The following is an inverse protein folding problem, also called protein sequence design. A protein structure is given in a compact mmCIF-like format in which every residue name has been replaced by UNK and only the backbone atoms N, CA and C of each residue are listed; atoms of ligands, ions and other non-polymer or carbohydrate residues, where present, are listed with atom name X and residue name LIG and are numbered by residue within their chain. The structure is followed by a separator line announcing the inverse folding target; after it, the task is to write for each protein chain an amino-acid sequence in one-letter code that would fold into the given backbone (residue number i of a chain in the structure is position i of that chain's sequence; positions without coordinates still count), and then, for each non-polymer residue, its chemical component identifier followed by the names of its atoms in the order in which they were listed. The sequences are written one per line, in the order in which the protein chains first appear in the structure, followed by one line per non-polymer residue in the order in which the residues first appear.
data_IF_875913642497
#
_entry.id   IF_875913642497
#
_cell.length_a   1.000
_cell.length_b   1.000
_cell.length_c   1.000
_cell.angle_alpha   90.00
_cell.angle_beta   90.00
_cell.angle_gamma   90.00
#
_symmetry.space_group_name_H-M   'P 1'
#
loop_
_entity.id
_entity.type
_entity.pdbx_description
1 polymer ?
#
# COMPACT_ATOMS: atom_id res chain seq x y z
N UNK A 1 -28.74 11.16 -17.83
CA UNK A 1 -27.16 11.91 -17.86
C UNK A 1 -26.80 10.99 -16.60
N UNK A 2 -26.55 9.89 -16.56
CA UNK A 2 -26.02 9.30 -15.19
C UNK A 2 -24.59 9.53 -15.01
N UNK A 3 -24.06 9.86 -14.36
CA UNK A 3 -22.47 10.59 -13.85
C UNK A 3 -22.23 9.08 -13.21
N UNK A 4 -20.93 8.90 -13.67
CA UNK A 4 -20.92 7.07 -13.27
C UNK A 4 -19.25 8.13 -12.60
N UNK A 5 -19.38 8.26 -11.62
CA UNK A 5 -17.83 8.84 -10.65
C UNK A 5 -17.74 7.20 -10.30
N UNK A 6 -16.43 7.34 -10.68
CA UNK A 6 -15.83 5.75 -10.35
C UNK A 6 -15.40 6.13 -9.14
N UNK A 7 -15.60 5.66 -7.87
CA UNK A 7 -15.05 5.93 -6.90
C UNK A 7 -14.13 4.48 -6.42
N UNK A 8 -13.28 4.93 -6.03
CA UNK A 8 -11.63 4.36 -5.62
C UNK A 8 -12.15 3.26 -4.85
N UNK A 9 -13.03 3.25 -3.84
CA UNK A 9 -13.36 2.48 -3.17
C UNK A 9 -13.88 0.82 -3.67
N UNK A 10 -14.86 1.27 -4.78
CA UNK A 10 -15.46 0.45 -5.43
C UNK A 10 -14.35 -0.88 -6.35
N UNK A 11 -13.18 -0.74 -6.47
CA UNK A 11 -12.05 -0.85 -7.14
C UNK A 11 -11.63 -2.33 -6.37
N UNK A 12 -11.58 -1.81 -5.19
CA UNK A 12 -10.95 -2.92 -3.69
C UNK A 12 -12.21 -4.24 -3.60
N UNK A 13 -13.40 -3.57 -3.88
CA UNK A 13 -14.49 -4.24 -3.31
C UNK A 13 -15.29 -5.78 -4.39
N UNK A 14 -14.74 -5.39 -5.37
CA UNK A 14 -14.85 -6.35 -6.39
C UNK A 14 -13.71 -7.42 -6.97
N UNK A 15 -12.78 -7.19 -6.46
CA UNK A 15 -11.95 -8.61 -6.53
C UNK A 15 -12.29 -9.42 -5.14
N UNK A 16 -13.13 -9.40 -4.50
CA UNK A 16 -13.03 -10.21 -3.47
C UNK A 16 -14.39 -11.64 -3.77
N UNK A 17 -14.79 -11.60 -5.15
CA UNK A 17 -15.26 -12.76 -5.26
C UNK A 17 -15.35 -13.57 -6.60
N UNK A 18 -13.91 -14.50 -6.69
CA UNK A 18 -14.56 -15.86 -7.28
C UNK A 18 -13.46 -17.40 -7.02
N UNK A 19 -13.91 -18.14 -6.13
CA UNK A 19 -13.27 -19.27 -6.18
C UNK A 19 -13.95 -20.27 -5.25
N UNK A 20 -15.07 -20.52 -5.51
CA UNK A 20 -15.47 -22.16 -4.64
C UNK A 20 -15.81 -22.96 -6.47
N UNK A 21 -15.48 -24.50 -5.97
CA UNK A 21 -15.33 -25.11 -6.60
C UNK A 21 -14.84 -26.53 -5.68
N UNK A 22 -15.80 -26.94 -6.05
CA UNK A 22 -15.50 -28.64 -5.08
C UNK A 22 -15.00 -29.34 -5.61
N UNK A 23 -14.03 -30.49 -5.68
CA UNK A 23 -13.59 -31.96 -6.27
C UNK A 23 -13.17 -32.40 -5.05
N UNK A 24 -13.99 -33.87 -4.97
CA UNK A 24 -13.08 -34.86 -4.30
C UNK A 24 -12.77 -35.95 -4.95
N UNK A 25 -11.78 -36.42 -4.51
CA UNK A 25 -10.59 -37.46 -5.12
C UNK A 25 -9.84 -37.62 -4.17
N UNK A 26 -9.85 -39.17 -3.82
CA UNK A 26 -8.91 -39.58 -2.79
C UNK A 26 -7.31 -39.47 -3.03
N UNK A 27 -6.32 -39.73 -2.41
CA UNK A 27 -5.24 -40.69 -2.16
C UNK A 27 -3.96 -39.80 -1.96
N UNK A 28 -3.17 -39.65 -1.20
CA UNK A 28 -1.61 -39.58 -1.01
C UNK A 28 -1.68 -38.36 -0.64
N UNK A 29 -1.93 -37.68 0.62
CA UNK A 29 -0.73 -36.86 0.93
C UNK A 29 1.06 -37.19 1.80
N UNK A 30 1.31 -36.23 1.10
CA UNK A 30 3.13 -35.93 1.14
C UNK A 30 3.22 -34.81 0.38
N UNK A 31 2.91 -33.97 -0.51
CA UNK A 31 3.66 -32.69 -0.80
C UNK A 31 2.41 -31.55 -0.96
N UNK A 32 1.98 -31.32 0.25
CA UNK A 32 1.02 -29.95 -0.10
C UNK A 32 2.54 -28.95 -1.10
N UNK A 33 1.21 -28.80 -2.18
CA UNK A 33 1.98 -27.45 -3.11
C UNK A 33 1.96 -26.34 -1.95
N UNK A 34 3.38 -25.69 -1.82
CA UNK A 34 3.32 -24.47 -0.88
C UNK A 34 2.61 -23.84 -1.77
N UNK A 35 1.34 -22.88 -1.21
CA UNK A 35 0.44 -22.33 -1.46
C UNK A 35 0.81 -21.38 -2.42
N UNK A 36 0.44 -21.44 -3.41
CA UNK A 36 0.62 -20.53 -4.51
C UNK A 36 0.34 -18.92 -4.12
N UNK A 37 1.53 -18.34 -3.63
CA UNK A 37 1.74 -17.12 -3.84
C UNK A 37 0.32 -16.26 -4.93
N UNK A 38 -0.77 -15.90 -4.41
CA UNK A 38 -1.83 -15.26 -5.35
C UNK A 38 -0.71 -14.06 -5.59
N UNK A 39 -0.85 -14.35 -7.10
CA UNK A 39 -0.45 -13.40 -7.72
C UNK A 39 -1.80 -12.24 -7.87
N UNK A 40 -1.01 -10.95 -7.22
CA UNK A 40 -2.19 -9.88 -6.88
C UNK A 40 -1.99 -9.69 -8.36
N UNK A 41 -2.94 -9.84 -9.20
CA UNK A 41 -2.96 -9.68 -10.92
C UNK A 41 -3.06 -7.86 -10.83
N UNK A 42 -2.54 -7.22 -10.46
CA UNK A 42 -2.24 -5.77 -10.73
C UNK A 42 -2.51 -5.33 -11.97
N UNK A 43 -3.37 -4.73 -12.26
CA UNK A 43 -3.77 -4.01 -12.96
C UNK A 43 -4.26 -2.38 -13.38
N UNK A 44 -3.32 -1.70 -13.35
CA UNK A 44 -3.84 -0.20 -13.65
C UNK A 44 -4.43 0.34 -14.01
N UNK A 45 -5.15 1.13 -14.00
CA UNK A 45 -6.37 2.16 -14.58
C UNK A 45 -5.49 2.81 -15.97
N UNK A 46 -5.77 2.61 -16.93
CA UNK A 46 -5.51 3.40 -17.92
C UNK A 46 -5.53 4.69 -17.33
N UNK A 47 -3.94 5.33 -18.02
CA UNK A 47 -3.85 6.99 -17.73
C UNK A 47 -3.52 7.28 -15.74
N UNK A 48 -3.73 6.22 -15.39
CA UNK A 48 -2.94 6.22 -13.92
C UNK A 48 -1.94 7.49 -13.37
N UNK A 49 -2.26 8.31 -12.43
CA UNK A 49 -1.44 9.11 -11.46
C UNK A 49 -1.63 8.51 -10.56
N UNK A 50 0.03 8.91 -9.46
CA UNK A 50 0.25 8.52 -8.59
C UNK A 50 0.89 9.88 -7.98
N UNK A 51 0.32 10.78 -6.76
CA UNK A 51 1.22 11.82 -6.43
C UNK A 51 1.55 10.77 -4.27
N UNK A 52 2.96 10.75 -4.33
CA UNK A 52 3.77 10.27 -3.13
C UNK A 52 4.44 11.93 -2.34
N UNK A 53 3.95 11.93 -1.15
CA UNK A 53 4.41 12.84 -0.06
C UNK A 53 5.70 12.18 0.59
N UNK A 54 6.44 12.69 0.69
CA UNK A 54 8.05 12.33 1.52
C UNK A 54 8.50 13.28 2.19
N UNK A 55 9.17 12.73 3.26
CA UNK A 55 10.21 13.54 4.17
C UNK A 55 11.87 13.74 2.69
N UNK A 56 12.05 15.04 2.70
CA UNK A 56 13.62 14.90 2.34
C UNK A 56 14.27 14.61 3.22
N UNK A 57 15.12 13.54 2.86
CA UNK A 57 16.47 12.65 3.63
C UNK A 57 17.79 13.55 4.15
N UNK A 58 18.71 13.56 4.62
CA UNK A 58 19.33 14.47 4.80
C UNK A 58 20.56 14.26 4.27
N UNK A 59 20.24 13.56 3.04
CA UNK A 59 21.14 13.19 2.27
C UNK A 59 20.88 13.08 0.88
N UNK A 60 21.61 13.55 -0.20
CA UNK A 60 21.10 13.87 -1.60
C UNK A 60 20.69 12.17 -2.42
N UNK A 61 21.86 11.48 -1.95
CA UNK A 61 21.51 10.08 -2.82
C UNK A 61 20.77 9.11 -1.73
N UNK A 62 19.64 9.64 -1.20
CA UNK A 62 18.58 8.66 -0.71
C UNK A 62 17.56 9.32 -1.89
N UNK A 63 17.34 10.63 -1.94
CA UNK A 63 16.47 11.13 -2.97
C UNK A 63 16.44 10.11 -4.58
N UNK A 64 17.95 10.15 -4.54
CA UNK A 64 18.37 9.97 -6.25
C UNK A 64 17.73 8.67 -6.36
N UNK A 65 18.35 7.82 -5.49
CA UNK A 65 17.95 6.15 -5.26
C UNK A 65 16.51 6.16 -5.55
N UNK A 66 15.60 6.52 -4.32
CA UNK A 66 14.18 6.76 -4.21
C UNK A 66 13.64 7.04 -5.88
N UNK A 67 14.16 8.05 -6.62
CA UNK A 67 13.83 8.36 -8.05
C UNK A 67 14.08 7.54 -8.52
N UNK A 68 15.49 6.60 -8.79
CA UNK A 68 15.83 5.49 -9.41
C UNK A 68 13.93 4.27 -9.72
N UNK A 69 13.97 4.01 -8.36
CA UNK A 69 12.97 2.99 -7.97
C UNK A 69 11.77 3.63 -8.69
N UNK A 70 11.22 4.83 -8.21
CA UNK A 70 10.17 5.80 -9.13
C UNK A 70 10.17 5.29 -10.65
N UNK A 71 11.33 5.99 -11.36
CA UNK A 71 11.73 5.33 -12.71
C UNK A 71 11.08 3.83 -13.41
N UNK A 72 11.75 2.98 -12.33
CA UNK A 72 11.67 1.72 -12.84
C UNK A 72 10.11 1.15 -12.67
N UNK A 73 9.51 1.30 -11.59
CA UNK A 73 7.43 1.66 -11.00
C UNK A 73 6.72 2.22 -12.62
N UNK A 74 7.43 2.90 -13.25
CA UNK A 74 6.64 4.13 -14.54
C UNK A 74 7.10 3.08 -15.40
N UNK A 75 8.39 2.79 -15.81
CA UNK A 75 8.70 1.77 -16.96
C UNK A 75 8.16 0.64 -16.86
N UNK A 76 7.82 -0.25 -16.03
CA UNK A 76 7.01 -1.44 -15.59
C UNK A 76 5.52 -1.08 -15.67
N UNK A 77 5.00 -0.04 -15.41
CA UNK A 77 3.47 0.01 -15.28
C UNK A 77 2.82 0.71 -16.00
N UNK A 78 3.70 1.89 -16.79
CA UNK A 78 2.76 2.84 -17.35
C UNK A 78 2.38 4.11 -16.21
N UNK A 79 2.27 3.90 -15.27
CA UNK A 79 2.10 5.16 -14.45
C UNK A 79 3.15 5.93 -13.46
N UNK A 80 2.61 7.17 -14.10
CA UNK A 80 2.86 8.56 -13.71
C UNK A 80 3.07 8.58 -11.96
N UNK A 81 4.27 9.06 -11.75
CA UNK A 81 4.50 9.28 -9.86
C UNK A 81 5.00 10.70 -10.00
N UNK A 82 4.58 11.03 -9.49
CA UNK A 82 4.94 12.40 -9.13
C UNK A 82 5.35 12.60 -7.35
N UNK A 83 6.40 13.22 -7.04
CA UNK A 83 7.14 13.12 -5.56
C UNK A 83 7.39 14.27 -5.38
N UNK A 84 6.55 14.53 -3.99
CA UNK A 84 6.68 16.25 -3.15
C UNK A 84 7.96 15.45 -2.15
N UNK A 85 8.94 16.41 -2.26
CA UNK A 85 10.01 15.81 -1.43
C UNK A 85 9.70 17.17 -0.54
N UNK A 86 9.52 17.11 1.05
CA UNK A 86 9.29 18.25 1.91
C UNK A 86 10.19 17.97 3.42
N UNK A 87 10.28 19.32 3.87
CA UNK A 87 11.01 19.40 5.30
C UNK A 87 9.91 18.02 6.03
N UNK A 88 10.85 17.15 7.05
CA UNK A 88 10.53 16.84 8.27
C UNK A 88 9.53 17.12 8.60
N UNK A 89 9.24 18.63 9.60
CA UNK A 89 7.91 18.95 10.31
C UNK A 89 7.13 19.52 9.12
N UNK A 90 7.31 19.41 8.06
CA UNK A 90 5.72 20.12 6.71
C UNK A 90 5.23 19.21 6.56
N UNK A 91 5.64 17.26 6.53
CA UNK A 91 5.18 16.11 6.18
C UNK A 91 4.06 15.86 7.09
N UNK A 92 4.06 15.99 8.32
CA UNK A 92 2.93 15.70 9.25
C UNK A 92 1.79 16.49 8.74
N UNK A 93 1.96 18.24 9.17
CA UNK A 93 0.85 19.00 8.60
C UNK A 93 0.20 19.27 7.44
N UNK A 94 0.97 18.60 6.32
CA UNK A 94 0.76 18.48 4.83
C UNK A 94 -0.15 17.44 5.02
N UNK A 95 0.09 15.40 6.02
CA UNK A 95 -0.78 14.93 6.04
C UNK A 95 -2.27 14.97 6.97
N UNK A 96 -2.12 15.85 8.07
CA UNK A 96 -3.20 16.78 8.15
C UNK A 96 -4.17 17.00 7.04
N UNK A 97 -4.13 18.17 6.25
CA UNK A 97 -4.81 18.70 5.38
C UNK A 97 -5.15 17.96 4.50
N UNK A 98 -4.33 17.00 3.97
CA UNK A 98 -4.91 15.84 3.20
C UNK A 98 -5.89 14.79 4.00
N UNK A 99 -5.67 14.65 5.21
CA UNK A 99 -6.75 13.90 5.53
C UNK A 99 -7.99 14.12 6.09
N UNK A 100 -7.67 15.37 6.36
CA UNK A 100 -9.11 16.17 6.46
C UNK A 100 -9.80 16.55 5.63
N UNK A 101 -9.81 16.82 3.78
CA UNK A 101 -10.02 18.01 2.60
C UNK A 101 -10.88 16.00 2.02
N UNK A 102 -9.78 15.32 1.99
CA UNK A 102 -9.75 14.43 1.34
C UNK A 102 -9.01 14.66 -0.19
N UNK A 103 -8.56 15.78 -0.13
CA UNK A 103 -7.31 15.81 -1.41
C UNK A 103 -6.00 16.50 -0.80
N UNK A 104 -5.09 15.47 -1.95
CA UNK A 104 -3.87 15.71 -1.27
C UNK A 104 -3.01 14.71 -2.34
N UNK A 105 -1.83 13.98 -2.03
CA UNK A 105 -1.15 12.68 -2.33
C UNK A 105 -2.11 11.54 -1.90
N UNK A 106 -1.56 10.47 -2.86
CA UNK A 106 -1.99 8.96 -3.10
C UNK A 106 -1.93 8.54 -1.94
N UNK A 107 0.11 8.63 -1.43
CA UNK A 107 0.66 7.82 -0.44
C UNK A 107 1.24 8.47 0.28
N UNK A 108 1.53 8.74 1.25
CA UNK A 108 2.71 9.46 2.14
C UNK A 108 3.07 8.81 3.04
N UNK A 109 4.50 9.35 3.04
CA UNK A 109 5.16 8.96 3.64
C UNK A 109 5.85 9.34 4.93
N UNK A 110 5.19 8.39 6.02
CA UNK A 110 5.12 9.28 7.39
C UNK A 110 6.17 8.05 8.60
N UNK A 111 5.75 8.83 9.34
CA UNK A 111 6.46 7.87 10.75
C UNK A 111 5.41 7.59 11.79
N UNK A 112 6.51 6.52 12.24
CA UNK A 112 5.67 5.81 13.62
C UNK A 112 4.35 5.69 13.83
N UNK A 113 3.34 6.50 14.13
CA UNK A 113 2.30 6.27 14.79
C UNK A 113 1.18 7.27 13.69
N UNK A 114 2.02 7.96 13.24
CA UNK A 114 1.13 9.15 12.24
C UNK A 114 -0.47 8.66 11.82
N UNK A 115 -0.19 7.09 10.90
CA UNK A 115 -1.17 6.83 10.36
C UNK A 115 -2.36 6.44 11.57
N UNK A 116 -2.27 6.65 12.65
CA UNK A 116 -3.22 6.31 13.73
C UNK A 116 -4.15 7.19 14.16
N UNK A 117 -3.85 8.72 13.64
CA UNK A 117 -4.43 10.08 13.72
C UNK A 117 -5.59 9.83 13.10
N UNK A 118 -5.13 9.01 12.00
CA UNK A 118 -6.50 8.95 10.78
C UNK A 118 -6.99 8.04 10.12
N UNK A 119 -7.05 6.87 10.95
CA UNK A 119 -7.89 5.23 10.75
C UNK A 119 -9.05 5.31 10.03
N UNK A 120 -9.87 6.10 9.94
CA UNK A 120 -10.87 6.43 9.33
C UNK A 120 -10.81 7.29 8.28
N UNK A 121 -9.79 7.65 7.35
CA UNK A 121 -9.30 8.12 6.32
C UNK A 121 -8.37 7.43 5.22
N UNK A 122 -7.72 6.51 5.90
CA UNK A 122 -6.96 5.62 5.45
C UNK A 122 -7.39 4.10 4.77
N UNK A 123 -7.43 4.14 3.73
CA UNK A 123 -7.35 2.42 2.82
C UNK A 123 -7.10 1.52 3.71
N UNK A 124 -7.98 0.62 3.86
CA UNK A 124 -8.03 -0.67 4.03
C UNK A 124 -7.22 -1.39 3.32
N UNK A 125 -6.07 -1.87 3.28
CA UNK A 125 -4.65 -2.04 2.73
C UNK A 125 -3.95 -3.68 3.11
N UNK A 126 -4.68 -4.47 3.40
CA UNK A 126 -5.02 -5.82 4.36
C UNK A 126 -4.33 -6.78 3.43
N UNK A 127 -4.85 -7.28 2.48
CA UNK A 127 -4.73 -7.99 1.86
C UNK A 127 -3.04 -7.70 1.10
N UNK A 128 -3.09 -6.78 0.86
CA UNK A 128 -1.40 -6.37 0.30
C UNK A 128 -0.27 -6.74 1.56
N UNK A 129 -0.72 -5.76 2.86
CA UNK A 129 0.16 -5.83 3.92
C UNK A 129 0.35 -7.47 3.90
N UNK A 130 -0.83 -8.52 4.14
CA UNK A 130 -0.42 -9.96 4.48
C UNK A 130 0.48 -10.68 3.41
N UNK A 131 -0.23 -10.33 2.13
CA UNK A 131 0.74 -10.57 0.41
C UNK A 131 2.22 -10.47 1.13
N UNK A 132 2.75 -9.32 1.56
CA UNK A 132 3.96 -9.19 1.37
C UNK A 132 4.61 -9.18 2.75
N UNK A 133 3.68 -9.46 3.70
CA UNK A 133 4.56 -10.52 5.19
C UNK A 133 4.86 -11.88 4.56
N UNK A 134 3.53 -12.47 4.08
CA UNK A 134 4.18 -14.11 3.94
C UNK A 134 5.33 -13.90 2.61
N UNK A 135 5.50 -13.06 1.62
CA UNK A 135 6.07 -13.50 0.57
C UNK A 135 7.81 -12.67 1.22
N UNK A 136 8.27 -11.85 2.11
CA UNK A 136 9.46 -11.36 2.75
C UNK A 136 9.40 -11.64 3.79
N UNK A 137 8.88 -12.88 4.72
CA UNK A 137 9.04 -13.50 5.82
C UNK A 137 8.63 -12.62 7.26
N UNK A 138 7.58 -11.95 7.00
CA UNK A 138 6.60 -11.34 7.88
C UNK A 138 6.97 -9.59 8.24
N UNK A 139 6.25 -9.51 9.04
CA UNK A 139 6.43 -7.87 9.87
C UNK A 139 7.39 -7.64 11.10
N UNK A 140 8.08 -6.66 11.34
CA UNK A 140 8.02 -6.66 12.51
C UNK A 140 7.21 -6.00 13.75
N UNK A 141 7.12 -6.47 15.11
CA UNK A 141 5.87 -6.11 15.82
C UNK A 141 5.91 -5.04 16.07
N UNK A 142 6.77 -4.23 15.98
CA UNK A 142 6.11 -2.29 15.83
C UNK A 142 6.01 -2.24 14.44
N UNK A 143 5.69 -2.52 13.55
CA UNK A 143 5.48 -2.59 12.55
C UNK A 143 4.08 -2.38 11.92
N UNK A 144 3.74 -3.72 12.81
CA UNK A 144 2.36 -4.02 13.38
C UNK A 144 1.41 -3.71 13.95
N UNK A 145 2.11 -3.16 15.21
CA UNK A 145 1.84 -2.25 16.37
C UNK A 145 1.05 -1.19 15.80
N UNK A 146 2.13 0.04 15.11
CA UNK A 146 1.75 1.14 14.51
C UNK A 146 0.69 0.80 13.26
N UNK A 147 0.83 0.12 12.02
CA UNK A 147 0.12 -0.09 11.20
C UNK A 147 -0.86 -0.77 11.22
N UNK A 148 -1.54 -1.53 12.15
CA UNK A 148 -2.93 -2.36 12.48
C UNK A 148 -2.87 -2.25 13.73
N UNK A 149 -3.47 -1.28 14.41
CA UNK A 149 -4.32 -0.61 15.29
C UNK A 149 -4.94 -1.71 16.29
N UNK A 150 -6.11 -2.24 15.46
CA UNK A 150 -7.34 -2.84 15.92
C UNK A 150 -7.16 -4.42 15.97
N UNK A 151 -5.72 -4.44 15.48
CA UNK A 151 -4.72 -5.88 15.67
C UNK A 151 -5.79 -7.12 14.36
N UNK A 152 -6.89 -6.33 13.41
CA UNK A 152 -7.69 -6.57 12.46
C UNK A 152 -7.25 -6.45 11.09
N UNK A 153 -7.31 -4.60 11.08
CA UNK A 153 -7.06 -3.99 9.52
C UNK A 153 -5.58 -3.55 9.32
N UNK A 154 -5.44 -3.52 8.46
CA UNK A 154 -3.77 -2.86 7.84
C UNK A 154 -4.07 -1.53 7.58
N UNK A 155 -3.47 -0.31 7.96
CA UNK A 155 -4.10 0.93 7.38
C UNK A 155 -2.91 1.91 6.78
N UNK A 156 -1.97 0.92 6.72
CA UNK A 156 -0.74 1.30 5.88
C UNK A 156 0.30 0.07 5.92
N UNK A 157 1.62 0.31 5.31
CA UNK A 157 2.39 -0.46 4.78
C UNK A 157 3.78 -0.07 5.18
N UNK A 158 4.82 -1.25 6.77
CA UNK A 158 5.63 -0.63 7.12
C UNK A 158 6.91 -0.72 5.91
N UNK A 159 8.10 0.08 6.06
CA UNK A 159 9.17 0.56 4.90
C UNK A 159 10.38 -0.08 5.27
N UNK A 160 10.51 0.43 7.22
CA UNK A 160 11.36 -0.44 7.43
C UNK A 160 11.07 -0.35 9.14
N UNK A 161 11.80 -0.59 10.21
CA UNK A 161 12.22 -0.59 11.18
C UNK A 161 13.52 0.64 11.28
N UNK A 162 13.30 1.40 11.85
CA UNK A 162 14.10 2.14 12.69
C UNK A 162 14.22 1.48 13.89
N UNK A 163 15.44 0.83 14.88
CA UNK A 163 15.53 0.31 15.77
C UNK A 163 16.24 1.38 16.63
#
# INVERSE_FOLDING_TARGET
MTDTSFNRRKFLESSAGAAAVASVGTGSALFAPLASAQNVAFKPEKDAKLRVLRWSRFVQGDIDAYMVNVKKFTEKTGIEVRVDNEGWEDVRPKAAVAANTGAGPDIILSTNDDANLYPDKLLDVTDLAEYLGKKYGGWYPAGQAFLKPDGKKWIGIPLGAAG
#
